data_IF_558054439555
#
_entry.id   IF_558054439555
#
_cell.length_a   1.000
_cell.length_b   1.000
_cell.length_c   1.000
_cell.angle_alpha   90.00
_cell.angle_beta   90.00
_cell.angle_gamma   90.00
#
_symmetry.space_group_name_H-M   'P 1'
#
loop_
_entity.id
_entity.type
_entity.pdbx_description
1 polymer ?
#
# COMPACT_ATOMS: atom_id res chain seq x y z
N UNK A 1 13.63 -14.03 1.26
CA UNK A 1 13.35 -13.89 -0.11
C UNK A 1 12.04 -13.40 0.18
N UNK A 2 12.16 -12.06 0.54
CA UNK A 2 10.35 -11.00 0.78
C UNK A 2 9.94 -11.68 -0.79
N UNK A 3 8.67 -12.33 -1.01
CA UNK A 3 8.21 -12.52 -2.44
C UNK A 3 7.98 -10.87 -2.58
N UNK A 4 7.98 -10.15 -4.03
CA UNK A 4 7.12 -9.32 -4.18
C UNK A 4 5.77 -8.95 -4.26
N UNK A 5 5.55 -8.71 -3.41
CA UNK A 5 3.84 -9.11 -3.53
C UNK A 5 2.88 -7.92 -4.57
N UNK A 6 3.85 -7.68 -5.60
CA UNK A 6 3.64 -6.55 -6.57
C UNK A 6 3.96 -7.66 -8.06
N UNK A 7 4.47 -8.50 -7.94
CA UNK A 7 4.54 -9.56 -9.03
C UNK A 7 3.56 -9.78 -10.51
N UNK A 8 2.42 -10.06 -9.41
CA UNK A 8 1.43 -10.18 -10.17
C UNK A 8 0.39 -9.30 -11.03
N UNK A 9 1.30 -7.90 -10.63
CA UNK A 9 0.73 -7.17 -11.80
C UNK A 9 1.41 -6.63 -12.51
N UNK A 10 0.58 -5.34 -13.33
CA UNK A 10 1.98 -4.95 -14.75
C UNK A 10 2.48 -3.59 -13.96
N UNK A 11 3.55 -3.52 -14.23
CA UNK A 11 4.55 -2.43 -14.08
C UNK A 11 3.98 -0.95 -13.20
N UNK A 12 3.07 -0.46 -14.10
CA UNK A 12 2.45 0.49 -13.79
C UNK A 12 1.73 0.50 -12.44
N UNK A 13 1.20 -0.51 -12.18
CA UNK A 13 -0.24 -0.87 -11.16
C UNK A 13 0.60 -1.14 -9.72
N UNK A 14 1.91 -1.54 -10.01
CA UNK A 14 2.91 -2.15 -9.16
C UNK A 14 3.26 -0.89 -8.35
N UNK A 15 3.82 -0.07 -9.40
CA UNK A 15 4.41 1.83 -9.05
C UNK A 15 3.27 2.38 -8.52
N UNK A 16 2.03 2.34 -8.88
CA UNK A 16 0.87 2.95 -7.83
C UNK A 16 0.46 2.24 -6.87
N UNK A 17 0.54 1.00 -6.58
CA UNK A 17 0.67 0.31 -5.00
C UNK A 17 1.70 0.92 -4.44
N UNK A 18 3.23 0.86 -4.57
CA UNK A 18 4.44 1.33 -3.58
C UNK A 18 3.96 2.57 -3.22
N UNK A 19 3.71 3.54 -4.22
CA UNK A 19 3.42 5.04 -4.13
C UNK A 19 2.32 4.76 -3.27
N UNK A 20 1.50 4.59 -2.93
CA UNK A 20 0.03 4.41 -2.01
C UNK A 20 0.56 4.01 -0.79
N UNK A 21 1.40 2.88 -0.86
CA UNK A 21 1.92 2.46 0.91
C UNK A 21 2.86 3.68 0.86
N UNK A 22 3.74 4.23 0.33
CA UNK A 22 4.79 5.31 0.92
C UNK A 22 3.26 6.50 1.49
N UNK A 23 2.64 6.97 0.56
CA UNK A 23 1.73 8.01 0.96
C UNK A 23 0.97 7.79 2.17
N UNK A 24 0.58 6.64 1.95
CA UNK A 24 -0.21 5.98 3.68
C UNK A 24 0.87 6.46 5.28
N UNK A 25 2.15 5.80 4.73
CA UNK A 25 3.49 5.66 5.91
C UNK A 25 3.95 7.03 5.99
N UNK A 26 3.78 7.87 5.10
CA UNK A 26 4.23 9.18 5.56
C UNK A 26 2.49 10.21 6.00
N UNK A 27 1.81 9.34 5.84
CA UNK A 27 0.06 10.15 6.26
C UNK A 27 0.03 11.58 5.49
N UNK A 28 0.20 10.99 4.33
CA UNK A 28 0.09 11.93 3.06
C UNK A 28 -1.18 12.00 3.01
N UNK A 29 -2.67 11.41 3.57
CA UNK A 29 -4.15 11.28 2.76
C UNK A 29 -4.67 12.57 2.51
N UNK A 30 -4.16 13.89 3.35
CA UNK A 30 -5.27 15.01 3.32
C UNK A 30 -5.44 15.63 1.72
N UNK A 31 -4.21 15.79 0.82
CA UNK A 31 -4.16 16.61 0.20
C UNK A 31 -4.50 15.51 -1.39
N UNK A 32 -4.13 14.06 -1.49
CA UNK A 32 -4.82 13.07 -2.80
C UNK A 32 -5.43 12.21 -2.10
N UNK A 33 -6.78 11.95 -2.04
CA UNK A 33 -7.71 11.10 -1.83
C UNK A 33 -7.17 9.64 -2.54
N UNK A 34 -6.73 8.53 -1.76
CA UNK A 34 -5.95 7.46 -2.24
C UNK A 34 -7.77 6.87 -3.01
N UNK A 35 -7.11 5.96 -4.02
CA UNK A 35 -8.25 5.23 -4.70
C UNK A 35 -8.48 4.06 -3.64
N UNK A 36 -9.69 4.12 -3.60
CA UNK A 36 -10.52 2.97 -2.77
C UNK A 36 -9.99 1.62 -3.85
N UNK A 37 -9.67 1.20 -4.54
CA UNK A 37 -9.36 0.16 -5.34
C UNK A 37 -7.63 0.11 -4.83
N UNK A 38 -7.14 0.70 -4.95
CA UNK A 38 -5.70 0.17 -4.64
C UNK A 38 -5.48 0.16 -2.99
N UNK A 39 -6.02 0.71 -2.01
CA UNK A 39 -6.98 0.62 -0.81
C UNK A 39 -6.82 -0.74 -0.43
N UNK A 40 -8.08 -1.19 -1.40
CA UNK A 40 -8.71 -2.44 -1.24
C UNK A 40 -7.83 -3.80 -1.39
N UNK A 41 -6.80 -3.58 -2.75
CA UNK A 41 -5.67 -4.30 -2.96
C UNK A 41 -4.94 -4.69 -2.29
N UNK A 42 -4.44 -3.28 -1.76
CA UNK A 42 -3.09 -3.72 -0.18
C UNK A 42 -3.95 -4.13 0.93
N UNK A 43 -5.00 -3.71 0.98
CA UNK A 43 -5.37 -4.59 2.23
C UNK A 43 -5.41 -6.05 1.65
N UNK A 44 -6.21 -6.94 0.69
CA UNK A 44 -6.43 -7.80 0.31
C UNK A 44 -5.10 -8.42 0.52
N UNK A 45 -4.05 -7.70 -0.44
CA UNK A 45 -2.27 -8.74 0.06
C UNK A 45 -1.90 -8.23 1.15
N UNK A 46 -2.67 -7.65 2.38
CA UNK A 46 -1.89 -7.60 3.73
C UNK A 46 -1.16 -6.74 4.06
N UNK A 47 -1.07 -5.53 3.30
CA UNK A 47 -0.16 -4.82 3.22
C UNK A 47 -0.56 -3.51 4.21
N UNK A 48 -1.72 -3.56 3.84
CA UNK A 48 -2.18 -2.22 5.14
C UNK A 48 -3.29 -2.76 5.94
N UNK A 49 -4.06 -2.27 6.82
CA UNK A 49 -4.85 -2.60 7.74
C UNK A 49 -6.14 -0.82 7.74
N UNK A 50 -6.99 -1.12 7.76
CA UNK A 50 -8.07 -0.10 8.49
C UNK A 50 -8.28 -0.01 9.55
N UNK A 51 -7.68 1.14 10.35
CA UNK A 51 -8.22 1.33 11.84
C UNK A 51 -8.73 2.76 12.07
N UNK A 52 -10.16 2.10 12.35
CA UNK A 52 -10.82 3.64 12.51
C UNK A 52 -11.07 4.54 11.60
N UNK A 53 -11.64 3.52 10.30
CA UNK A 53 -11.40 3.83 9.14
C UNK A 53 -10.34 4.88 8.51
N UNK A 54 -8.86 4.80 9.14
CA UNK A 54 -7.46 5.08 8.64
C UNK A 54 -7.27 4.17 8.26
N UNK A 55 -5.93 4.17 7.05
CA UNK A 55 -5.19 3.14 6.46
C UNK A 55 -3.95 3.58 7.26
N UNK A 56 -3.33 2.39 8.26
CA UNK A 56 -2.24 1.66 8.46
C UNK A 56 -1.34 1.00 7.77
N UNK A 57 -0.25 1.06 8.11
CA UNK A 57 0.43 -0.14 6.88
C UNK A 57 0.99 -1.35 8.34
N UNK A 58 0.37 -2.59 7.76
CA UNK A 58 0.89 -3.58 8.45
C UNK A 58 2.92 -3.67 8.15
N UNK A 59 3.05 -4.72 9.20
CA UNK A 59 4.70 -4.64 9.43
C UNK A 59 5.32 -5.24 8.07
N UNK A 60 4.47 -5.85 7.18
CA UNK A 60 4.75 -6.61 6.23
C UNK A 60 4.56 -5.51 4.95
N UNK A 61 3.73 -4.78 4.93
CA UNK A 61 3.49 -3.01 4.27
C UNK A 61 5.10 -2.38 4.47
N UNK A 62 5.07 -2.64 5.58
CA UNK A 62 6.59 -1.45 5.95
C UNK A 62 7.56 -2.34 5.57
N UNK A 63 7.64 -3.52 5.21
CA UNK A 63 8.92 -4.18 5.03
C UNK A 63 9.28 -3.93 3.26
N UNK A 64 7.92 -4.16 2.83
CA UNK A 64 7.95 -3.27 1.39
C UNK A 64 8.86 -2.26 0.41
N UNK A 65 8.70 -1.12 1.66
CA UNK A 65 9.04 -0.01 1.52
C UNK A 65 10.98 0.31 1.54
N UNK A 66 11.39 -1.03 2.59
CA UNK A 66 12.48 -1.05 3.37
C UNK A 66 13.42 -1.68 2.04
N UNK A 67 12.90 -2.43 1.33
CA UNK A 67 13.54 -2.65 -0.08
C UNK A 67 14.45 -2.37 -0.84
#
# INVERSE_FOLDING_TARGET
MADNPFAEFSLERAIGLRWTLRDIQARRLGLSPISDEDLRVLTELGLVELHDDEPVLTPTGAAVLSD
#
